data_IF_682412070690
#
_entry.id   IF_682412070690
#
_cell.length_a   1.000
_cell.length_b   1.000
_cell.length_c   1.000
_cell.angle_alpha   90.00
_cell.angle_beta   90.00
_cell.angle_gamma   90.00
#
_symmetry.space_group_name_H-M   'P 1'
#
loop_
_entity.id
_entity.type
_entity.pdbx_description
1 polymer ?
#
# COMPACT_ATOMS: atom_id res chain seq x y z
N UNK A 1 -2.66 -13.27 79.13
CA UNK A 1 -3.48 -12.22 79.32
C UNK A 1 -3.21 -10.71 78.18
N UNK A 2 -3.92 -10.37 77.65
CA UNK A 2 -3.75 -8.86 76.82
C UNK A 2 -4.38 -7.95 77.80
N UNK A 3 -4.06 -6.70 78.15
CA UNK A 3 -4.14 -5.45 77.28
C UNK A 3 -3.14 -4.71 76.45
N UNK A 4 -2.82 -4.09 74.96
CA UNK A 4 -3.98 -2.85 74.56
C UNK A 4 -3.05 -1.46 75.43
N UNK A 5 -3.15 -0.63 74.47
CA UNK A 5 -3.38 0.35 73.76
C UNK A 5 -2.41 1.15 73.61
N UNK A 6 -1.88 1.80 72.31
CA UNK A 6 -1.00 2.91 71.41
C UNK A 6 -2.36 4.23 71.45
N UNK A 7 -1.15 5.37 71.58
CA UNK A 7 -1.43 6.29 70.73
C UNK A 7 -0.39 7.12 70.25
N UNK A 8 0.02 7.01 68.58
CA UNK A 8 -0.68 7.95 67.56
C UNK A 8 -0.33 9.17 67.97
N UNK A 9 0.77 10.03 67.25
CA UNK A 9 0.59 11.12 66.30
C UNK A 9 1.63 11.70 65.65
N UNK A 10 1.97 11.83 64.08
CA UNK A 10 2.48 12.68 63.85
C UNK A 10 3.54 12.99 63.42
N UNK A 11 4.49 12.94 62.30
CA UNK A 11 5.20 14.11 61.88
C UNK A 11 5.98 14.08 60.29
N UNK A 12 5.69 14.84 59.63
CA UNK A 12 6.18 15.04 58.14
C UNK A 12 5.62 14.03 56.96
N UNK A 13 5.29 14.27 55.59
CA UNK A 13 5.20 15.60 55.05
C UNK A 13 6.24 16.40 54.41
N UNK A 14 6.52 15.43 53.24
CA UNK A 14 7.99 15.30 52.33
C UNK A 14 7.99 13.71 51.65
N UNK A 15 7.77 13.22 50.67
CA UNK A 15 8.16 13.90 49.41
C UNK A 15 7.18 13.86 48.00
N UNK A 16 5.86 14.28 48.23
CA UNK A 16 4.86 13.99 46.53
C UNK A 16 5.67 15.02 45.82
N UNK A 17 6.79 14.95 45.03
CA UNK A 17 7.09 15.99 44.15
C UNK A 17 8.07 15.05 43.03
N UNK A 18 7.21 14.08 42.05
CA UNK A 18 7.13 13.64 40.85
C UNK A 18 6.19 13.41 39.28
N UNK A 19 5.48 14.46 39.71
CA UNK A 19 4.54 14.41 38.92
C UNK A 19 4.36 15.92 38.35
N UNK A 20 5.56 16.50 37.74
CA UNK A 20 5.51 17.19 36.78
C UNK A 20 6.01 17.37 35.41
N UNK A 21 5.42 16.70 34.68
CA UNK A 21 5.98 16.23 33.29
C UNK A 21 4.71 16.24 32.16
N UNK A 22 4.02 17.02 32.88
CA UNK A 22 2.43 17.30 31.33
C UNK A 22 3.39 18.79 30.66
N UNK A 23 4.01 18.73 29.37
CA UNK A 23 4.74 19.72 28.35
C UNK A 23 3.72 20.91 28.54
N UNK A 24 4.13 21.80 28.60
CA UNK A 24 3.78 23.44 28.05
C UNK A 24 3.09 22.84 26.54
N UNK A 25 1.63 22.37 26.82
CA UNK A 25 1.37 22.59 25.11
C UNK A 25 1.09 24.16 25.13
N UNK A 26 1.88 24.72 24.13
CA UNK A 26 1.78 25.92 23.46
C UNK A 26 -0.01 25.57 23.10
N UNK A 27 -0.90 27.42 23.74
CA UNK A 27 -2.25 27.13 23.72
C UNK A 27 -2.92 26.74 22.74
N UNK A 28 -3.70 25.78 22.50
CA UNK A 28 -4.82 25.64 21.54
C UNK A 28 -4.88 27.26 21.45
N UNK A 29 -4.51 27.69 19.96
CA UNK A 29 -4.82 28.99 18.91
C UNK A 29 -6.38 28.49 18.43
N UNK A 30 -7.48 29.57 18.29
CA UNK A 30 -8.67 28.84 17.68
C UNK A 30 -8.58 29.20 16.03
N UNK A 31 -8.36 28.17 15.57
CA UNK A 31 -8.18 28.42 13.44
C UNK A 31 -9.91 29.44 13.41
N UNK A 32 -10.43 29.74 14.54
CA UNK A 32 -11.91 31.11 13.75
C UNK A 32 -12.89 29.92 14.22
N UNK A 33 -13.88 30.51 13.77
CA UNK A 33 -15.47 29.79 13.92
C UNK A 33 -15.77 28.73 12.66
N UNK A 34 -15.81 27.57 12.85
CA UNK A 34 -16.20 26.82 12.14
C UNK A 34 -17.47 27.13 11.10
N UNK A 35 -17.27 26.86 9.51
CA UNK A 35 -18.42 26.81 8.91
C UNK A 35 -19.63 25.83 9.39
N UNK A 36 -20.57 26.81 9.30
CA UNK A 36 -22.08 25.86 9.71
C UNK A 36 -22.06 24.99 8.65
N UNK A 37 -22.50 24.05 9.32
CA UNK A 37 -22.71 23.08 8.45
C UNK A 37 -23.95 22.85 7.23
N UNK A 38 -23.76 22.56 5.63
CA UNK A 38 -24.35 22.90 4.99
C UNK A 38 -25.32 21.76 4.21
N UNK A 39 -26.53 21.17 4.77
CA UNK A 39 -27.08 19.85 4.57
C UNK A 39 -27.15 19.90 2.79
N UNK A 40 -26.86 18.79 2.04
CA UNK A 40 -27.10 18.36 0.93
C UNK A 40 -28.39 18.91 0.91
N UNK A 41 -28.83 20.02 -0.47
CA UNK A 41 -30.06 20.17 -1.29
C UNK A 41 -30.68 19.33 -2.30
N UNK A 42 -31.61 18.41 -1.98
CA UNK A 42 -31.86 17.98 -2.34
C UNK A 42 -32.75 18.34 -3.96
N UNK A 43 -32.13 18.19 -4.80
CA UNK A 43 -32.55 18.05 -6.58
C UNK A 43 -32.76 17.65 -6.97
N UNK A 44 -34.44 17.31 -7.80
CA UNK A 44 -35.25 15.95 -8.38
C UNK A 44 -35.87 15.53 -7.13
N UNK A 45 -36.49 15.79 -6.55
CA UNK A 45 -37.50 15.00 -5.27
C UNK A 45 -38.10 14.13 -5.82
N UNK A 46 -39.16 14.21 -7.04
CA UNK A 46 -39.89 13.73 -7.79
C UNK A 46 -39.19 11.83 -8.17
N UNK A 47 -37.81 12.21 -8.54
CA UNK A 47 -36.84 11.00 -9.31
C UNK A 47 -37.31 9.85 -8.71
N UNK A 48 -37.96 8.89 -9.81
CA UNK A 48 -38.35 7.67 -9.22
C UNK A 48 -36.55 7.16 -8.37
N UNK A 49 -37.15 5.70 -7.81
CA UNK A 49 -35.85 5.29 -7.50
C UNK A 49 -35.12 4.40 -8.65
N UNK A 50 -33.69 4.27 -8.31
CA UNK A 50 -33.47 3.06 -9.62
C UNK A 50 -33.42 1.88 -9.41
N UNK A 51 -33.60 1.53 -10.59
CA UNK A 51 -34.29 -0.13 -10.77
C UNK A 51 -33.28 -1.31 -10.87
N UNK A 52 -31.95 -0.48 -11.36
CA UNK A 52 -30.43 -1.72 -11.40
C UNK A 52 -29.66 -0.98 -11.14
N UNK A 53 -28.67 -1.63 -11.09
CA UNK A 53 -27.03 -1.05 -11.14
C UNK A 53 -26.81 -1.06 -12.29
N UNK A 54 -26.07 0.15 -12.68
CA UNK A 54 -25.47 0.11 -14.28
C UNK A 54 -24.03 -0.80 -14.60
N UNK A 55 -23.69 -0.99 -13.53
CA UNK A 55 -21.98 -2.11 -13.44
C UNK A 55 -21.94 -2.97 -12.57
N UNK A 56 -21.49 -4.07 -12.71
CA UNK A 56 -20.92 -4.88 -11.90
C UNK A 56 -19.34 -4.97 -11.72
N UNK A 57 -18.79 -3.94 -10.83
CA UNK A 57 -17.39 -3.95 -10.76
C UNK A 57 -16.71 -5.46 -9.99
N UNK A 58 -17.72 -6.30 -9.92
CA UNK A 58 -16.73 -7.30 -9.09
C UNK A 58 -16.86 -7.11 -7.86
N UNK A 59 -16.89 -6.29 -7.19
CA UNK A 59 -17.17 -5.52 -5.96
C UNK A 59 -17.91 -6.61 -4.78
N UNK A 60 -17.08 -7.34 -3.79
CA UNK A 60 -17.46 -8.09 -2.75
C UNK A 60 -17.67 -9.63 -3.77
N UNK A 61 -16.91 -9.75 -4.84
CA UNK A 61 -16.94 -10.94 -5.18
C UNK A 61 -15.83 -11.83 -4.25
N UNK A 62 -16.41 -12.88 -3.72
CA UNK A 62 -15.54 -13.96 -3.14
C UNK A 62 -15.44 -15.77 -3.52
N UNK A 63 -14.25 -15.83 -3.67
CA UNK A 63 -13.63 -17.05 -4.06
C UNK A 63 -13.18 -18.09 -2.97
N UNK A 64 -14.03 -19.40 -2.96
CA UNK A 64 -13.40 -20.46 -2.10
C UNK A 64 -11.60 -21.11 -2.97
N UNK A 65 -10.84 -20.90 -2.40
CA UNK A 65 -9.84 -21.25 -2.87
C UNK A 65 -9.33 -22.93 -2.82
N UNK A 66 -9.54 -24.01 -4.54
CA UNK A 66 -9.54 -25.28 -4.21
C UNK A 66 -8.14 -25.61 -3.50
N UNK A 67 -8.26 -26.93 -2.55
CA UNK A 67 -6.89 -27.55 -2.16
C UNK A 67 -6.41 -27.06 -0.94
N UNK A 68 -6.52 -25.37 -0.62
CA UNK A 68 -5.79 -25.24 0.51
C UNK A 68 -6.66 -25.13 1.96
N UNK A 69 -5.94 -25.28 2.43
CA UNK A 69 -6.26 -25.79 4.02
C UNK A 69 -5.66 -24.88 4.61
N UNK A 70 -6.32 -24.27 6.07
CA UNK A 70 -5.64 -23.19 7.02
C UNK A 70 -5.76 -24.04 8.52
N UNK A 71 -5.39 -25.03 9.17
CA UNK A 71 -5.71 -25.58 9.97
C UNK A 71 -4.88 -24.51 11.03
N UNK A 72 -6.00 -24.28 11.99
CA UNK A 72 -5.96 -22.88 13.10
C UNK A 72 -5.84 -22.17 12.50
N UNK A 73 -6.56 -21.67 11.45
CA UNK A 73 -6.32 -19.96 10.61
C UNK A 73 -5.37 -19.76 10.75
N UNK A 74 -4.02 -20.31 10.65
CA UNK A 74 -2.76 -19.32 10.08
C UNK A 74 -2.68 -19.32 9.16
N UNK A 75 -2.65 -18.25 8.69
CA UNK A 75 -2.49 -18.15 6.74
C UNK A 75 -0.68 -17.72 6.91
N UNK A 76 0.14 -17.25 8.12
CA UNK A 76 1.56 -17.17 7.81
C UNK A 76 2.29 -18.48 7.48
N UNK A 77 1.12 -19.97 7.55
CA UNK A 77 2.01 -21.02 7.38
C UNK A 77 1.77 -21.18 5.73
N UNK A 78 1.02 -21.09 5.02
CA UNK A 78 1.06 -20.69 3.95
C UNK A 78 1.65 -20.63 3.13
N UNK A 79 1.93 -21.25 1.75
CA UNK A 79 2.93 -21.13 0.68
C UNK A 79 2.13 -20.29 -0.60
N UNK A 80 3.06 -19.38 -0.75
CA UNK A 80 2.48 -18.13 -1.86
C UNK A 80 1.94 -18.49 -2.98
N UNK A 81 3.41 -19.20 -3.37
CA UNK A 81 3.22 -19.68 -4.72
C UNK A 81 2.15 -20.81 -5.05
N UNK A 82 1.73 -22.15 -3.33
CA UNK A 82 1.22 -22.96 -3.67
C UNK A 82 -0.76 -22.07 -3.63
N UNK A 83 -0.86 -21.04 -2.74
CA UNK A 83 -2.27 -19.93 -2.96
C UNK A 83 -2.38 -19.69 -4.35
N UNK A 84 -1.15 -19.15 -5.19
CA UNK A 84 -1.59 -18.58 -6.42
C UNK A 84 -1.87 -19.33 -7.52
N UNK A 85 -1.17 -20.94 -7.05
CA UNK A 85 -1.30 -21.75 -8.11
C UNK A 85 -2.75 -22.54 -7.93
N UNK A 86 -2.97 -22.43 -6.94
CA UNK A 86 -4.42 -22.88 -6.54
C UNK A 86 -5.53 -21.99 -6.74
N UNK A 87 -5.11 -20.97 -6.30
CA UNK A 87 -6.10 -19.28 -7.37
C UNK A 87 -6.29 -19.98 -8.50
N UNK A 88 -5.78 -20.05 -9.19
CA UNK A 88 -5.85 -20.10 -10.84
C UNK A 88 -7.39 -21.44 -11.34
N UNK A 89 -7.49 -21.55 -10.05
CA UNK A 89 -8.66 -22.65 -10.28
C UNK A 89 -10.19 -22.53 -9.35
N UNK A 90 -10.07 -21.43 -8.70
CA UNK A 90 -11.08 -20.44 -7.93
C UNK A 90 -12.02 -20.13 -8.97
N UNK A 91 -13.35 -19.95 -8.27
CA UNK A 91 -14.40 -19.91 -9.74
C UNK A 91 -15.18 -18.53 -8.11
N UNK A 92 -15.23 -17.42 -8.77
CA UNK A 92 -16.32 -16.43 -8.22
C UNK A 92 -18.14 -17.06 -8.62
N UNK A 93 -18.81 -16.52 -8.33
CA UNK A 93 -20.35 -17.20 -8.47
C UNK A 93 -20.83 -16.28 -9.38
N UNK A 94 -19.81 -15.13 -9.36
CA UNK A 94 -20.52 -14.08 -10.92
C UNK A 94 -18.94 -13.47 -11.90
N UNK A 95 -19.63 -13.70 -12.84
CA UNK A 95 -18.00 -13.39 -13.82
C UNK A 95 -18.27 -11.91 -14.27
N UNK A 96 -17.74 -10.94 -13.24
CA UNK A 96 -16.98 -9.85 -12.99
C UNK A 96 -16.12 -8.82 -14.55
N UNK A 97 -15.37 -10.48 -15.20
CA UNK A 97 -14.24 -10.09 -16.19
C UNK A 97 -13.27 -9.47 -15.27
N UNK A 98 -12.93 -9.45 -14.01
CA UNK A 98 -12.09 -8.94 -13.57
C UNK A 98 -10.98 -9.46 -12.69
N UNK A 99 -11.34 -10.77 -13.02
CA UNK A 99 -10.42 -11.95 -12.45
C UNK A 99 -9.41 -12.84 -13.00
N UNK A 100 -9.61 -12.39 -14.54
CA UNK A 100 -8.46 -13.13 -15.57
C UNK A 100 -7.37 -12.49 -15.31
N UNK A 101 -6.97 -13.31 -15.30
CA UNK A 101 -5.01 -13.27 -15.47
C UNK A 101 -4.22 -13.63 -17.01
N UNK A 102 -3.60 -12.51 -17.42
CA UNK A 102 -3.06 -12.97 -18.91
C UNK A 102 -2.64 -14.19 -19.03
N UNK A 103 -2.97 -14.85 -19.95
CA UNK A 103 -2.68 -16.25 -20.37
C UNK A 103 -0.79 -16.54 -19.75
N UNK A 104 -0.06 -15.58 -20.74
CA UNK A 104 1.39 -15.54 -20.14
C UNK A 104 1.48 -15.46 -18.38
N UNK A 105 0.85 -14.91 -17.83
CA UNK A 105 0.89 -14.49 -16.11
C UNK A 105 0.71 -16.06 -15.81
N UNK A 106 -0.48 -17.03 -16.38
CA UNK A 106 -1.20 -17.95 -15.48
C UNK A 106 0.11 -19.35 -16.07
N UNK A 107 0.75 -19.10 -17.02
CA UNK A 107 1.89 -20.01 -17.31
C UNK A 107 2.91 -20.05 -16.76
N UNK A 108 3.79 -18.53 -15.94
CA UNK A 108 4.15 -18.08 -15.09
C UNK A 108 4.17 -18.73 -13.72
N UNK A 109 2.88 -18.18 -13.50
CA UNK A 109 2.67 -18.81 -11.71
C UNK A 109 3.02 -20.38 -11.86
N UNK A 110 2.81 -21.22 -12.80
CA UNK A 110 3.11 -22.69 -12.41
C UNK A 110 4.01 -23.03 -12.88
N UNK A 111 4.76 -22.59 -13.05
CA UNK A 111 6.57 -23.09 -13.60
C UNK A 111 7.29 -21.94 -12.53
N UNK A 112 6.35 -21.54 -11.40
CA UNK A 112 7.14 -20.79 -10.04
C UNK A 112 8.04 -21.52 -9.48
N UNK A 113 7.63 -23.17 -9.70
CA UNK A 113 8.59 -24.04 -8.97
C UNK A 113 9.73 -24.49 -9.17
N UNK A 114 9.70 -24.61 -10.72
CA UNK A 114 10.83 -25.23 -11.79
C UNK A 114 11.92 -23.57 -12.41
N UNK A 115 11.18 -22.81 -11.96
CA UNK A 115 11.79 -21.43 -12.35
C UNK A 115 11.94 -19.94 -11.56
N UNK A 116 11.94 -20.10 -10.28
CA UNK A 116 11.78 -19.74 -8.96
C UNK A 116 11.85 -17.37 -9.78
N UNK A 117 12.97 -17.26 -10.46
CA UNK A 117 13.46 -16.40 -10.76
C UNK A 117 12.67 -15.51 -11.82
N UNK A 118 11.67 -16.41 -12.59
CA UNK A 118 10.57 -15.79 -13.04
C UNK A 118 9.29 -15.82 -12.58
N UNK A 119 9.16 -16.06 -11.50
CA UNK A 119 8.07 -16.53 -10.64
C UNK A 119 7.69 -14.71 -10.53
N UNK A 120 6.24 -14.58 -11.00
CA UNK A 120 5.10 -13.21 -10.94
C UNK A 120 4.96 -12.99 -9.90
N UNK A 121 4.65 -14.10 -8.85
CA UNK A 121 4.12 -13.81 -7.41
C UNK A 121 5.20 -13.32 -6.02
N UNK A 122 4.90 -12.50 -5.62
CA UNK A 122 5.55 -10.96 -5.01
C UNK A 122 5.73 -12.21 -3.22
N UNK A 123 6.55 -11.50 -2.60
CA UNK A 123 6.53 -11.51 -0.72
C UNK A 123 4.80 -11.10 -0.76
N UNK A 124 4.45 -12.12 0.35
CA UNK A 124 3.64 -11.63 0.96
C UNK A 124 3.50 -11.03 2.17
N UNK A 125 2.51 -10.40 2.23
CA UNK A 125 2.11 -9.31 3.40
C UNK A 125 1.00 -10.00 4.71
N UNK A 126 0.92 -9.76 5.69
CA UNK A 126 -0.07 -10.11 6.77
C UNK A 126 -0.63 -9.28 7.54
N UNK A 127 -1.68 -9.01 7.78
CA UNK A 127 -2.65 -7.92 7.81
C UNK A 127 -3.82 -8.15 8.86
N UNK A 128 -4.14 -8.00 10.43
CA UNK A 128 -5.76 -7.78 10.56
C UNK A 128 -6.42 -7.18 9.46
N UNK A 129 -6.80 -7.27 8.84
CA UNK A 129 -7.67 -6.57 7.50
C UNK A 129 -9.42 -6.65 7.81
N UNK A 130 -9.60 -7.25 8.57
CA UNK A 130 -11.54 -7.65 9.04
C UNK A 130 -11.71 -7.32 10.55
N UNK A 131 -10.15 -6.99 11.36
CA UNK A 131 -11.00 -6.52 12.70
C UNK A 131 -11.15 -7.85 13.66
N UNK A 132 -10.79 -8.90 13.41
CA UNK A 132 -11.17 -10.06 14.05
C UNK A 132 -9.77 -10.79 14.95
N UNK A 133 -8.82 -10.33 14.61
CA UNK A 133 -7.69 -10.47 15.38
C UNK A 133 -6.57 -11.46 14.83
N UNK A 134 -7.45 -11.87 13.29
CA UNK A 134 -6.12 -12.87 12.81
C UNK A 134 -6.06 -12.16 11.87
N UNK A 135 -4.62 -12.32 11.09
CA UNK A 135 -3.86 -12.33 9.75
C UNK A 135 -5.18 -12.34 8.58
N UNK A 136 -5.23 -11.24 7.79
CA UNK A 136 -5.10 -11.92 6.29
C UNK A 136 -4.05 -11.55 5.34
N UNK A 137 -4.10 -12.70 4.36
CA UNK A 137 -2.79 -12.78 3.48
C UNK A 137 -2.98 -11.68 2.49
N UNK A 138 -2.44 -11.05 1.84
CA UNK A 138 -2.55 -10.13 1.04
C UNK A 138 -1.46 -10.49 -0.01
N UNK A 139 -1.09 -10.87 -1.58
CA UNK A 139 -0.75 -11.35 -2.05
C UNK A 139 -0.85 -10.32 -3.32
N UNK A 140 0.71 -9.80 -4.17
CA UNK A 140 0.97 -9.08 -5.15
C UNK A 140 1.14 -10.58 -6.43
N UNK A 141 0.82 -9.94 -7.08
CA UNK A 141 0.95 -10.91 -8.82
C UNK A 141 1.50 -10.14 -9.78
N UNK A 142 2.85 -9.94 -10.11
CA UNK A 142 3.23 -8.68 -11.30
C UNK A 142 2.54 -9.74 -12.89
N UNK A 143 2.35 -8.36 -13.53
CA UNK A 143 1.44 -8.99 -15.05
C UNK A 143 1.85 -7.80 -15.96
N UNK A 144 1.85 -8.19 -17.32
CA UNK A 144 2.61 -7.32 -18.43
C UNK A 144 2.01 -6.05 -17.99
N UNK A 145 2.75 -4.95 -19.07
CA UNK A 145 2.14 -3.68 -19.06
C UNK A 145 2.44 -3.11 -17.62
N UNK A 146 3.69 -3.49 -16.84
CA UNK A 146 3.79 -2.75 -15.68
C UNK A 146 2.43 -2.97 -14.45
N UNK A 147 1.43 -4.10 -14.91
CA UNK A 147 -0.03 -4.20 -14.29
C UNK A 147 0.37 -4.79 -13.08
N UNK A 148 -0.09 -4.64 -11.88
CA UNK A 148 -0.21 -5.44 -10.82
C UNK A 148 -1.49 -6.46 -10.20
N UNK A 149 -1.78 -7.27 -10.24
CA UNK A 149 -3.08 -7.88 -9.51
C UNK A 149 -2.70 -8.27 -8.05
N UNK A 150 -3.35 -7.47 -7.65
CA UNK A 150 -3.60 -7.50 -5.83
C UNK A 150 -4.51 -8.81 -5.46
N UNK A 151 -4.18 -9.34 -4.55
CA UNK A 151 -5.69 -10.42 -3.83
C UNK A 151 -5.23 -10.55 -2.41
N UNK A 152 -6.02 -10.52 -1.82
CA UNK A 152 -6.47 -10.71 -0.36
C UNK A 152 -7.18 -12.05 -0.14
N UNK A 153 -6.59 -12.80 1.16
CA UNK A 153 -7.20 -13.98 1.15
C UNK A 153 -7.17 -14.37 2.79
N UNK A 154 -8.82 -14.72 3.12
CA UNK A 154 -9.29 -14.74 4.63
C UNK A 154 -9.09 -16.53 5.10
N UNK A 155 -8.71 -17.08 6.33
CA UNK A 155 -8.84 -18.41 7.02
C UNK A 155 -10.21 -18.45 6.92
N UNK A 156 -11.17 -19.40 6.76
CA UNK A 156 -12.47 -19.99 6.83
C UNK A 156 -12.37 -20.35 8.14
N UNK A 157 -13.32 -19.99 9.25
CA UNK A 157 -13.54 -20.29 10.77
C UNK A 157 -14.18 -21.63 10.69
N UNK A 158 -14.38 -22.39 9.85
CA UNK A 158 -15.02 -23.42 10.04
C UNK A 158 -14.20 -25.14 10.13
N UNK A 159 -14.38 -26.31 10.86
CA UNK A 159 -13.65 -26.86 11.36
C UNK A 159 -12.70 -27.81 9.95
N UNK A 160 -11.86 -28.23 10.08
CA UNK A 160 -11.34 -28.21 8.46
C UNK A 160 -10.13 -26.98 8.21
N UNK A 161 -10.61 -26.15 8.41
CA UNK A 161 -9.89 -24.84 7.62
C UNK A 161 -9.72 -24.22 6.48
N UNK A 162 -10.68 -23.25 5.56
CA UNK A 162 -10.37 -22.99 4.17
C UNK A 162 -9.80 -21.72 4.19
N UNK A 163 -9.34 -21.35 3.13
CA UNK A 163 -8.86 -19.76 2.37
C UNK A 163 -9.82 -19.40 1.02
N UNK A 164 -10.50 -18.50 2.05
CA UNK A 164 -11.75 -17.80 1.21
C UNK A 164 -10.94 -16.79 0.24
N UNK A 165 -10.19 -16.59 -0.90
CA UNK A 165 -10.35 -14.58 -1.44
C UNK A 165 -11.38 -13.92 -1.42
N UNK A 166 -11.39 -12.82 -0.60
CA UNK A 166 -11.71 -11.63 0.26
C UNK A 166 -11.77 -10.00 -0.88
N UNK A 167 -10.74 -10.23 -1.64
CA UNK A 167 -10.64 -9.26 -2.33
C UNK A 167 -9.68 -9.43 -3.52
N UNK A 168 -10.00 -8.98 -4.81
CA UNK A 168 -9.45 -9.11 -6.17
C UNK A 168 -9.77 -8.08 -7.34
N UNK A 169 -8.52 -7.60 -7.47
CA UNK A 169 -8.25 -6.19 -7.81
C UNK A 169 -7.22 -6.29 -9.05
N UNK A 170 -6.08 -5.57 -10.30
CA UNK A 170 -5.96 -5.18 -10.89
C UNK A 170 -5.48 -4.49 -11.63
N UNK A 171 -4.33 -3.39 -11.25
CA UNK A 171 -4.54 -2.02 -11.86
C UNK A 171 -2.79 -1.71 -12.25
N UNK A 172 -2.37 -0.96 -12.79
CA UNK A 172 -0.73 0.07 -12.52
C UNK A 172 -0.76 0.32 -11.80
N UNK A 173 -0.56 -0.50 -10.38
CA UNK A 173 -0.44 0.03 -9.16
C UNK A 173 1.04 0.62 -9.20
N UNK A 174 1.11 1.99 -8.45
CA UNK A 174 2.17 2.75 -8.27
C UNK A 174 2.40 2.28 -6.78
N UNK A 175 1.96 2.21 -5.68
CA UNK A 175 1.66 1.35 -4.21
C UNK A 175 0.72 0.88 -3.82
N UNK A 176 0.91 -0.03 -2.64
CA UNK A 176 -0.13 -0.52 -1.94
C UNK A 176 0.17 -0.01 -0.42
N UNK A 177 -0.58 0.58 -0.25
CA UNK A 177 -0.64 1.33 1.49
C UNK A 177 -1.56 0.13 2.33
N UNK A 178 -0.78 0.62 3.43
CA UNK A 178 -2.29 -0.54 4.40
C UNK A 178 -2.89 1.25 5.36
N UNK A 179 -3.70 1.49 5.83
CA UNK A 179 -4.10 2.92 6.50
C UNK A 179 -5.16 1.98 7.77
N UNK A 180 -4.97 1.96 9.07
CA UNK A 180 -5.56 1.10 9.85
C UNK A 180 -5.68 -0.21 9.03
N UNK A 181 -7.08 -0.39 8.76
CA UNK A 181 -7.51 -1.78 8.30
C UNK A 181 -8.10 -1.78 6.44
N UNK A 182 -7.40 -0.30 5.81
CA UNK A 182 -7.57 -0.69 4.84
C UNK A 182 -6.40 -0.24 4.03
N UNK A 183 -6.86 -1.28 3.03
CA UNK A 183 -5.68 -1.35 1.48
C UNK A 183 -5.99 -0.29 0.63
N UNK A 184 -5.07 0.31 0.44
CA UNK A 184 -4.89 1.82 -0.25
C UNK A 184 -4.33 1.43 -1.83
N UNK A 185 -4.94 1.42 -3.07
CA UNK A 185 -4.32 1.24 -3.98
C UNK A 185 -4.41 2.61 -4.64
N UNK A 186 -2.60 2.99 -5.43
CA UNK A 186 -2.07 4.42 -6.05
C UNK A 186 -2.64 3.60 -7.59
N UNK A 187 -3.23 4.48 -8.38
CA UNK A 187 -2.63 4.13 -10.22
C UNK A 187 -2.77 5.16 -10.40
N UNK A 188 -1.59 5.63 -11.28
CA UNK A 188 -1.77 6.95 -12.52
C UNK A 188 -3.49 7.27 -13.45
N UNK A 189 -3.68 8.45 -13.04
CA UNK A 189 -4.71 8.59 -13.75
C UNK A 189 -4.67 8.98 -15.05
N UNK A 190 -5.47 8.90 -15.74
CA UNK A 190 -6.29 9.17 -17.25
C UNK A 190 -5.98 10.83 -17.08
N UNK A 191 -6.11 11.51 -15.96
CA UNK A 191 -5.84 13.08 -16.01
C UNK A 191 -4.54 13.38 -15.86
N UNK A 192 -3.69 13.95 -16.85
CA UNK A 192 -2.18 14.21 -16.59
C UNK A 192 -2.38 15.22 -14.69
N UNK A 193 -1.18 14.21 -14.08
CA UNK A 193 -0.68 15.35 -12.68
C UNK A 193 -1.83 14.95 -11.59
N UNK A 194 -2.65 13.60 -11.95
CA UNK A 194 -3.64 13.21 -10.83
C UNK A 194 -3.50 11.37 -10.59
N UNK A 195 -3.58 10.74 -9.67
CA UNK A 195 -3.46 9.37 -9.54
C UNK A 195 -5.54 8.89 -8.91
N UNK A 196 -5.20 7.75 -8.75
CA UNK A 196 -6.59 7.28 -8.67
C UNK A 196 -6.05 6.80 -7.51
N UNK A 197 -6.94 6.77 -6.04
CA UNK A 197 -6.26 6.03 -4.65
C UNK A 197 -7.88 5.17 -4.24
N UNK A 198 -8.30 4.42 -4.61
CA UNK A 198 -8.81 3.18 -4.06
C UNK A 198 -8.82 2.84 -2.47
N UNK A 199 -9.76 2.83 -2.09
CA UNK A 199 -9.56 2.56 -0.54
C UNK A 199 -10.23 0.88 -0.75
N UNK A 200 -10.21 -0.23 0.06
CA UNK A 200 -10.41 -1.18 -0.09
C UNK A 200 -10.87 -1.40 1.23
N UNK A 201 -11.61 -1.81 1.84
CA UNK A 201 -12.63 -1.92 3.42
C UNK A 201 -13.38 -3.29 3.64
N UNK A 202 -13.36 -3.93 4.19
CA UNK A 202 -13.75 -4.93 4.77
C UNK A 202 -15.47 -4.82 5.14
N UNK A 203 -15.61 -5.54 4.52
CA UNK A 203 -17.66 -5.70 4.49
C UNK A 203 -18.20 -6.40 5.09
N UNK A 204 -18.66 -6.81 6.89
CA UNK A 204 -18.86 -7.75 7.43
C UNK A 204 -20.35 -8.46 6.95
N UNK A 205 -21.07 -7.66 6.30
CA UNK A 205 -22.31 -7.98 5.51
C UNK A 205 -22.19 -9.25 4.40
N UNK A 206 -21.32 -8.66 3.57
CA UNK A 206 -20.66 -9.30 2.17
C UNK A 206 -19.55 -10.01 2.13
N UNK A 207 -19.29 -10.19 3.53
CA UNK A 207 -17.31 -11.09 3.76
C UNK A 207 -17.00 -10.50 2.95
N UNK A 208 -16.59 -9.64 2.18
CA UNK A 208 -15.57 -9.05 1.28
C UNK A 208 -15.25 -7.59 1.49
N UNK A 209 -13.68 -7.30 1.00
CA UNK A 209 -13.29 -6.40 0.98
C UNK A 209 -13.82 -5.56 -0.24
N UNK A 210 -14.23 -4.50 -0.04
CA UNK A 210 -15.37 -3.59 -1.14
C UNK A 210 -14.59 -2.40 -1.48
N UNK A 211 -14.25 -2.19 -2.69
CA UNK A 211 -13.76 -0.47 -3.12
C UNK A 211 -14.86 0.57 -2.45
N UNK A 212 -14.42 0.93 -0.65
CA UNK A 212 -15.35 1.88 0.04
C UNK A 212 -15.18 3.53 -0.79
N UNK A 213 -14.31 4.00 -1.08
CA UNK A 213 -13.66 5.15 -1.60
C UNK A 213 -13.00 5.01 -2.87
N UNK A 214 -13.29 6.15 -3.77
CA UNK A 214 -12.28 5.97 -5.14
C UNK A 214 -12.38 7.92 -5.21
N UNK A 215 -10.58 7.84 -5.15
CA UNK A 215 -10.72 9.42 -5.40
C UNK A 215 -9.65 9.88 -6.40
N UNK A 216 -10.06 10.85 -6.68
CA UNK A 216 -8.99 11.14 -8.11
C UNK A 216 -8.44 12.45 -7.46
N UNK A 217 -6.98 12.54 -6.90
CA UNK A 217 -6.04 12.72 -6.07
C UNK A 217 -4.65 13.75 -7.21
N UNK A 218 -5.22 15.03 -7.17
CA UNK A 218 -3.69 15.56 -7.82
C UNK A 218 -2.31 15.26 -6.98
N UNK A 219 -1.62 14.63 -7.63
CA UNK A 219 -0.14 14.75 -7.34
C UNK A 219 0.55 15.64 -7.54
N UNK A 220 1.55 16.30 -6.16
CA UNK A 220 2.44 17.49 -6.24
C UNK A 220 3.56 17.26 -7.43
N UNK A 221 3.55 18.06 -8.02
CA UNK A 221 4.25 18.39 -8.65
C UNK A 221 5.94 17.96 -8.45
N UNK A 222 6.52 17.15 -8.94
CA UNK A 222 8.38 16.79 -8.10
C UNK A 222 8.77 17.94 -8.16
N UNK A 223 9.06 18.78 -7.72
CA UNK A 223 9.99 20.58 -7.95
C UNK A 223 11.04 19.29 -8.15
N UNK A 224 12.33 19.19 -9.45
CA UNK A 224 12.89 18.78 -10.54
C UNK A 224 14.41 19.81 -9.26
N UNK A 225 14.69 18.47 -8.58
CA UNK A 225 15.62 19.26 -7.94
C UNK A 225 16.37 20.67 -8.03
N UNK A 226 15.90 21.34 -7.72
CA UNK A 226 16.62 22.57 -7.59
C UNK A 226 17.56 22.57 -6.71
N UNK A 227 19.16 21.86 -7.25
CA UNK A 227 20.11 22.14 -6.80
C UNK A 227 20.30 23.42 -5.66
N UNK A 228 20.41 22.90 -4.59
CA UNK A 228 20.44 23.71 -3.57
C UNK A 228 21.76 24.43 -3.65
N UNK A 229 21.72 25.86 -4.23
CA UNK A 229 23.11 26.17 -4.02
C UNK A 229 23.61 26.36 -3.17
N UNK A 230 24.86 25.29 -3.30
CA UNK A 230 26.21 25.21 -2.05
C UNK A 230 26.57 26.59 -1.43
N UNK A 231 26.25 26.55 -0.07
CA UNK A 231 26.84 27.67 0.48
C UNK A 231 28.36 27.73 0.31
N UNK A 232 28.64 28.70 -0.47
CA UNK A 232 30.26 28.92 -1.27
C UNK A 232 30.76 29.28 0.25
N UNK A 233 31.49 27.98 0.76
CA UNK A 233 32.42 28.80 2.65
C UNK A 233 33.26 29.77 1.70
N UNK A 234 33.04 30.83 1.92
CA UNK A 234 33.98 32.37 1.94
C UNK A 234 35.13 31.82 2.77
N UNK A 235 36.29 31.03 1.78
CA UNK A 235 37.84 30.73 2.13
C UNK A 235 38.77 32.05 1.48
N UNK A 236 38.96 32.45 2.38
CA UNK A 236 39.27 34.00 2.09
C UNK A 236 41.30 33.22 2.11
N UNK A 237 41.80 33.41 0.96
CA UNK A 237 43.16 33.81 0.50
C UNK A 237 44.21 32.25 0.63
N UNK A 238 44.95 32.06 -0.06
CA UNK A 238 46.64 32.37 -0.55
C UNK A 238 46.82 32.25 -2.02
N UNK A 239 47.62 32.33 -2.03
CA UNK A 239 48.23 32.37 -3.71
C UNK A 239 48.83 31.41 -4.36
N UNK A 240 48.62 31.75 -5.55
CA UNK A 240 49.45 31.21 -6.59
C UNK A 240 51.05 30.50 -6.42
N UNK A 241 51.36 29.00 -6.89
CA UNK A 241 52.67 28.59 -7.77
C UNK A 241 52.21 27.40 -8.32
N UNK A 242 52.03 27.49 -9.46
CA UNK A 242 52.65 27.04 -11.16
C UNK A 242 53.02 25.46 -11.15
N UNK A 243 52.47 24.77 -11.77
CA UNK A 243 52.41 23.76 -12.40
C UNK A 243 52.99 24.15 -14.00
N UNK A 244 54.09 23.98 -14.98
CA UNK A 244 53.95 24.24 -15.99
C UNK A 244 55.64 23.60 -16.36
N UNK A 245 55.37 22.13 -16.62
CA UNK A 245 56.52 21.43 -17.37
C UNK A 245 56.36 20.66 -18.57
N UNK A 246 56.30 21.41 -20.05
CA UNK A 246 56.43 20.55 -21.23
C UNK A 246 55.50 20.42 -21.73
N UNK A 247 54.93 20.73 -22.56
CA UNK A 247 55.46 21.06 -24.67
C UNK A 247 55.42 19.94 -25.04
N UNK A 248 53.96 19.26 -25.84
CA UNK A 248 53.91 19.71 -27.33
C UNK A 248 54.38 18.77 -27.98
N UNK A 249 53.39 18.27 -28.97
CA UNK A 249 53.13 18.41 -30.61
C UNK A 249 52.89 17.18 -31.17
N UNK A 250 51.86 17.38 -31.90
CA UNK A 250 51.39 16.95 -33.29
C UNK A 250 51.84 17.57 -34.09
N UNK A 251 51.88 16.76 -35.27
CA UNK A 251 50.82 16.24 -35.65
C UNK A 251 51.53 15.55 -37.49
N UNK A 252 50.70 14.77 -38.36
CA UNK A 252 50.84 14.82 -39.94
C UNK A 252 51.04 13.45 -40.52
N UNK A 253 51.16 12.82 -41.19
CA UNK A 253 50.05 13.36 -42.45
C UNK A 253 49.09 12.27 -43.38
N UNK A 254 48.00 12.40 -43.71
CA UNK A 254 48.01 12.20 -45.06
C UNK A 254 47.45 10.75 -45.74
N UNK A 255 46.44 9.82 -46.18
CA UNK A 255 45.60 10.30 -47.37
C UNK A 255 46.20 9.44 -48.63
N UNK A 256 45.24 9.16 -49.10
CA UNK A 256 45.03 8.36 -49.92
C UNK A 256 42.99 7.79 -50.27
N UNK A 257 43.17 7.56 -51.90
CA UNK A 257 41.61 7.95 -52.41
C UNK A 257 41.08 6.42 -52.58
N UNK A 258 40.10 5.87 -52.89
CA UNK A 258 39.51 5.87 -54.45
C UNK A 258 39.47 4.09 -54.59
N UNK A 259 37.99 3.80 -55.24
CA UNK A 259 37.79 2.68 -56.27
C UNK A 259 37.42 1.12 -56.02
N UNK A 260 35.98 0.95 -55.97
CA UNK A 260 35.70 0.06 -56.95
C UNK A 260 35.18 -1.55 -56.83
N UNK A 261 34.28 -1.59 -56.57
CA UNK A 261 33.72 -2.99 -57.15
C UNK A 261 32.23 -3.20 -56.32
#
# INVERSE_FOLDING_TARGET
MRPVRVPAVASAVAALALVSGCGAAGGLESAGEAPSAVEPARLWPDLPPASAAPYDYGEGETARIPGITVPGGDVHRLDPVAVAQAGLKAKTDRDSGLDELPDATVRQIRACRTAPDDCPVLAPYYFDLTGDGRDELVLGVRMPKRQLAVRAYRADRSDGGGLTRIMSTSDAVISVELAGRDLILRAPSVISGYEYRTAWSWDDRQQAMLATRDEIVRVPERRTDRTAPTPESSGSAALTSESSGSAAATPKSSGSAADGR
#
